data_IF_249905611829
#
_entry.id   IF_249905611829
#
_cell.length_a   1.000
_cell.length_b   1.000
_cell.length_c   1.000
_cell.angle_alpha   90.00
_cell.angle_beta   90.00
_cell.angle_gamma   90.00
#
_symmetry.space_group_name_H-M   'P 1'
#
loop_
_entity.id
_entity.type
_entity.pdbx_description
1 polymer ?
#
# COMPACT_ATOMS: atom_id res chain seq x y z
N UNK A 1 -24.04 -24.65 -49.03
CA UNK A 1 -23.53 -24.08 -50.37
C UNK A 1 -22.85 -23.13 -50.29
N UNK A 2 -21.48 -23.13 -51.43
CA UNK A 2 -20.20 -22.08 -51.29
C UNK A 2 -19.71 -22.09 -50.03
N UNK A 3 -18.13 -22.68 -50.28
CA UNK A 3 -17.17 -22.11 -51.50
C UNK A 3 -16.44 -22.49 -50.48
N UNK A 4 -15.16 -24.16 -51.59
CA UNK A 4 -14.05 -24.85 -51.83
C UNK A 4 -13.38 -23.64 -53.06
N UNK A 5 -12.20 -23.29 -52.43
CA UNK A 5 -11.40 -22.81 -53.60
C UNK A 5 -9.70 -22.80 -52.85
N UNK A 6 -8.79 -23.91 -53.21
CA UNK A 6 -7.48 -23.50 -53.22
C UNK A 6 -7.04 -24.03 -54.30
N UNK A 7 -6.25 -23.81 -54.80
CA UNK A 7 -5.22 -23.97 -56.71
C UNK A 7 -4.18 -25.11 -56.04
N UNK A 8 -4.25 -25.57 -57.30
CA UNK A 8 -3.12 -26.54 -57.32
C UNK A 8 -2.01 -25.46 -58.32
N UNK A 9 -0.37 -25.39 -57.50
CA UNK A 9 0.75 -25.99 -58.33
C UNK A 9 2.11 -27.08 -57.08
N UNK A 10 2.30 -27.70 -58.82
CA UNK A 10 3.22 -28.87 -58.25
C UNK A 10 4.87 -28.55 -57.72
N UNK A 11 5.60 -29.20 -57.41
CA UNK A 11 7.02 -29.06 -57.66
C UNK A 11 7.54 -29.94 -55.97
N UNK A 12 8.49 -31.35 -56.85
CA UNK A 12 9.51 -31.75 -57.01
C UNK A 12 10.11 -31.99 -56.07
N UNK A 13 10.32 -33.24 -55.28
CA UNK A 13 10.62 -34.14 -54.05
C UNK A 13 12.20 -33.96 -53.49
N UNK A 14 12.10 -34.29 -52.38
CA UNK A 14 13.20 -34.43 -51.64
C UNK A 14 13.00 -35.51 -50.15
N UNK A 15 14.32 -36.26 -50.36
CA UNK A 15 13.83 -37.87 -49.73
C UNK A 15 14.30 -37.24 -48.26
N UNK A 16 13.68 -38.17 -47.24
CA UNK A 16 13.84 -37.57 -45.84
C UNK A 16 15.05 -38.35 -45.02
N UNK A 17 16.01 -37.11 -44.66
CA UNK A 17 16.74 -37.30 -43.56
C UNK A 17 16.95 -37.33 -42.42
N UNK A 18 16.75 -38.19 -41.53
CA UNK A 18 17.51 -37.90 -40.25
C UNK A 18 16.48 -37.64 -38.98
N UNK A 19 15.26 -37.88 -38.20
CA UNK A 19 15.22 -37.68 -37.42
C UNK A 19 15.92 -37.14 -36.66
N UNK A 20 15.81 -35.84 -35.58
CA UNK A 20 16.84 -35.24 -34.85
C UNK A 20 15.88 -35.77 -33.98
N UNK A 21 15.68 -36.05 -32.88
CA UNK A 21 15.06 -35.97 -31.50
C UNK A 21 15.15 -35.09 -30.46
N UNK A 22 14.65 -34.22 -30.57
CA UNK A 22 14.49 -32.90 -29.42
C UNK A 22 14.81 -33.68 -27.88
N UNK A 23 15.13 -33.35 -26.89
CA UNK A 23 15.49 -33.73 -25.48
C UNK A 23 15.48 -32.12 -24.95
N UNK A 24 14.23 -32.04 -24.10
CA UNK A 24 14.25 -30.50 -23.42
C UNK A 24 15.07 -31.05 -22.58
N UNK A 25 15.79 -30.08 -22.17
CA UNK A 25 16.90 -29.68 -21.14
C UNK A 25 15.89 -29.68 -19.81
N UNK A 26 16.15 -30.04 -18.98
CA UNK A 26 15.74 -29.73 -17.25
C UNK A 26 16.36 -29.10 -16.55
N UNK A 27 15.75 -27.69 -16.65
CA UNK A 27 16.75 -26.89 -15.50
C UNK A 27 16.07 -27.54 -14.03
N UNK A 28 17.00 -27.26 -12.98
CA UNK A 28 16.58 -27.66 -11.36
C UNK A 28 15.83 -26.27 -10.94
N UNK A 29 14.22 -26.33 -10.31
CA UNK A 29 13.73 -25.33 -10.20
C UNK A 29 14.14 -25.05 -8.50
N UNK A 30 15.01 -24.33 -8.28
CA UNK A 30 15.41 -23.70 -6.69
C UNK A 30 15.32 -22.60 -6.55
N UNK A 31 13.66 -22.56 -6.47
CA UNK A 31 13.19 -21.58 -5.79
C UNK A 31 12.31 -21.73 -4.42
N UNK A 32 13.21 -21.70 -3.20
CA UNK A 32 13.08 -21.54 -1.74
C UNK A 32 12.07 -20.31 -1.68
N UNK A 33 10.45 -20.46 -2.35
CA UNK A 33 9.83 -19.39 -2.00
C UNK A 33 9.52 -19.29 -0.29
N UNK A 34 10.07 -18.60 0.50
CA UNK A 34 10.19 -18.09 1.91
C UNK A 34 8.71 -17.31 1.60
N UNK A 35 7.58 -17.73 1.49
CA UNK A 35 6.39 -17.07 2.33
C UNK A 35 6.92 -16.45 3.33
N UNK A 36 7.24 -14.89 3.82
CA UNK A 36 7.57 -14.45 4.81
C UNK A 36 5.78 -14.44 5.51
N UNK A 37 5.28 -15.10 6.33
CA UNK A 37 4.56 -14.89 6.78
C UNK A 37 4.46 -13.76 7.72
N UNK A 38 3.21 -12.80 7.39
CA UNK A 38 2.80 -11.33 7.90
C UNK A 38 3.62 -10.81 9.33
N UNK A 39 4.07 -9.82 9.34
CA UNK A 39 5.39 -8.84 10.44
C UNK A 39 4.74 -7.59 10.95
N UNK A 40 3.61 -7.03 9.52
CA UNK A 40 2.79 -5.81 10.02
C UNK A 40 2.23 -6.00 11.38
N UNK A 41 1.41 -6.55 11.59
CA UNK A 41 0.33 -6.31 12.74
C UNK A 41 1.63 -6.06 14.07
N UNK A 42 2.30 -7.01 14.13
CA UNK A 42 3.39 -7.40 15.24
C UNK A 42 4.21 -6.36 15.67
N UNK A 43 4.48 -5.17 14.71
CA UNK A 43 5.22 -4.30 15.17
C UNK A 43 4.10 -3.48 15.87
N UNK A 44 3.27 -3.16 15.62
CA UNK A 44 1.96 -2.02 16.25
C UNK A 44 1.73 -2.79 17.37
N UNK A 45 1.63 -4.08 17.73
CA UNK A 45 1.24 -4.53 19.25
C UNK A 45 2.18 -4.86 20.41
N UNK A 46 2.93 -4.15 20.09
CA UNK A 46 4.19 -4.16 20.91
C UNK A 46 3.99 -2.67 21.87
N UNK A 47 3.17 -1.74 21.15
CA UNK A 47 2.75 -0.75 21.61
C UNK A 47 2.02 -0.89 22.60
N UNK A 48 0.92 -0.59 23.49
CA UNK A 48 -0.03 0.08 24.80
C UNK A 48 -0.83 1.06 24.36
N UNK A 49 -2.16 0.63 23.94
CA UNK A 49 -3.13 1.70 24.22
C UNK A 49 -3.57 2.69 24.69
N UNK A 50 -2.84 2.41 26.41
CA UNK A 50 -2.49 3.10 27.30
C UNK A 50 -1.68 4.74 27.43
N UNK A 51 -0.55 4.41 26.39
CA UNK A 51 0.19 5.14 25.97
C UNK A 51 -0.26 5.92 25.50
N UNK A 52 0.33 7.53 25.68
CA UNK A 52 0.41 8.79 24.61
C UNK A 52 1.10 8.18 23.28
N UNK A 53 0.77 7.80 21.70
CA UNK A 53 1.90 7.69 20.69
C UNK A 53 1.97 8.82 19.85
N UNK A 54 3.52 9.09 19.45
CA UNK A 54 3.76 10.21 18.50
C UNK A 54 4.14 9.93 17.58
N UNK A 55 3.50 9.61 16.30
CA UNK A 55 3.76 9.17 14.94
C UNK A 55 4.22 10.47 13.78
N UNK A 56 5.22 11.17 13.94
CA UNK A 56 5.85 12.29 13.46
C UNK A 56 5.86 11.99 11.61
N UNK A 57 5.22 12.86 11.01
CA UNK A 57 4.63 12.95 9.34
C UNK A 57 6.31 13.84 8.99
N UNK A 58 6.25 12.34 8.10
CA UNK A 58 7.42 12.52 7.00
C UNK A 58 7.74 13.42 6.02
N UNK A 59 5.99 14.53 5.98
CA UNK A 59 5.95 15.52 5.19
C UNK A 59 6.36 16.69 4.96
N UNK A 60 6.89 16.55 6.45
CA UNK A 60 7.91 18.03 6.68
C UNK A 60 9.67 17.64 6.95
N UNK A 61 9.90 16.42 6.55
CA UNK A 61 11.13 16.30 6.80
C UNK A 61 12.39 17.04 5.25
N UNK A 62 12.93 16.48 5.65
CA UNK A 62 14.14 17.16 4.31
C UNK A 62 14.37 15.89 3.68
N UNK A 63 13.52 14.89 2.50
CA UNK A 63 13.76 14.72 1.93
C UNK A 63 15.40 14.32 1.05
N UNK A 64 15.77 15.26 0.67
CA UNK A 64 17.34 14.82 0.45
C UNK A 64 18.38 14.25 1.40
N UNK A 65 17.50 13.39 2.87
CA UNK A 65 18.11 12.88 3.61
C UNK A 65 17.12 11.90 4.36
N UNK A 66 16.29 11.45 3.63
CA UNK A 66 14.94 10.86 4.35
C UNK A 66 15.59 9.94 5.49
N UNK A 67 16.79 8.96 5.26
CA UNK A 67 16.82 7.86 5.98
C UNK A 67 17.39 8.88 7.14
N UNK A 68 17.69 9.72 7.09
CA UNK A 68 18.65 10.05 8.35
C UNK A 68 17.91 10.86 9.10
N UNK A 69 16.65 11.59 8.76
CA UNK A 69 15.39 12.27 9.48
C UNK A 69 14.83 11.29 9.80
N UNK A 70 14.38 10.01 9.73
CA UNK A 70 13.81 9.31 10.20
C UNK A 70 14.50 8.20 11.42
N UNK A 71 15.69 8.47 11.55
CA UNK A 71 16.55 7.98 12.48
C UNK A 71 16.54 9.04 13.42
N UNK A 72 16.78 9.91 12.96
CA UNK A 72 16.74 11.45 13.85
C UNK A 72 15.58 11.05 15.12
N UNK A 73 14.38 10.80 14.35
CA UNK A 73 13.52 11.06 14.97
C UNK A 73 12.63 9.88 16.04
N UNK A 74 13.27 8.89 15.51
CA UNK A 74 13.36 7.55 15.57
C UNK A 74 14.11 7.20 17.39
N UNK A 75 15.83 8.05 17.40
CA UNK A 75 16.74 8.60 18.36
C UNK A 75 15.72 9.74 19.17
N UNK A 76 15.34 10.43 19.06
CA UNK A 76 14.54 11.10 19.78
C UNK A 76 13.54 10.79 20.60
N UNK A 77 13.00 9.49 20.41
CA UNK A 77 11.75 8.27 20.96
C UNK A 77 10.34 8.64 20.69
N UNK A 78 10.20 9.10 18.98
CA UNK A 78 8.82 8.50 18.04
C UNK A 78 8.32 7.03 18.50
N UNK A 79 7.07 6.72 18.21
CA UNK A 79 6.38 5.33 18.34
C UNK A 79 6.39 4.70 16.59
N UNK A 80 6.18 5.99 16.10
CA UNK A 80 6.01 5.59 14.87
C UNK A 80 6.36 6.67 13.31
N UNK A 81 6.56 5.74 12.12
CA UNK A 81 6.71 6.88 11.55
C UNK A 81 5.37 7.00 10.34
N UNK A 82 4.82 8.30 10.54
CA UNK A 82 3.59 8.17 9.79
C UNK A 82 3.98 8.98 8.35
N UNK A 83 3.18 7.97 7.42
CA UNK A 83 3.56 8.51 5.41
C UNK A 83 2.51 9.22 5.40
N UNK A 84 2.24 10.25 4.45
CA UNK A 84 1.09 11.21 4.32
C UNK A 84 1.42 11.23 2.53
N UNK A 85 0.40 10.37 2.06
CA UNK A 85 0.16 9.59 0.59
C UNK A 85 -0.80 10.31 -0.26
N UNK A 86 -0.25 11.52 -1.07
CA UNK A 86 -1.38 12.47 -1.88
C UNK A 86 -1.47 12.21 -3.11
N UNK A 87 -2.25 12.12 -4.36
CA UNK A 87 -2.65 11.81 -5.51
C UNK A 87 -2.72 12.63 -6.20
N UNK A 88 -2.65 14.05 -5.58
CA UNK A 88 -3.27 15.09 -6.64
C UNK A 88 -4.87 15.35 -7.44
N UNK A 89 -5.35 13.74 -6.41
CA UNK A 89 -7.09 13.61 -6.87
C UNK A 89 -7.96 13.91 -5.76
N UNK A 90 -7.66 13.13 -4.86
CA UNK A 90 -8.55 13.75 -3.57
C UNK A 90 -7.93 14.61 -2.60
N UNK A 91 -6.56 15.18 -2.71
CA UNK A 91 -6.07 16.36 -2.27
C UNK A 91 -6.00 17.30 -3.13
N UNK A 92 -4.99 18.52 -3.62
CA UNK A 92 -4.28 19.48 -4.26
C UNK A 92 -3.29 19.12 -4.21
N UNK A 93 -2.22 18.01 -3.96
CA UNK A 93 -0.94 17.88 -3.88
C UNK A 93 -0.85 16.64 -4.19
N UNK A 94 0.60 16.33 -4.29
CA UNK A 94 1.07 15.04 -4.68
C UNK A 94 2.09 15.22 -4.01
N UNK A 95 2.63 13.61 -3.33
CA UNK A 95 3.19 13.63 -2.55
C UNK A 95 4.93 12.49 -2.70
N UNK A 96 4.36 10.91 -2.37
CA UNK A 96 5.29 9.92 -2.22
C UNK A 96 4.52 8.77 -2.50
N UNK A 97 4.70 7.73 -2.98
CA UNK A 97 4.31 6.29 -3.68
C UNK A 97 5.08 5.25 -2.44
N UNK A 98 4.62 4.10 -2.91
CA UNK A 98 5.09 3.22 -2.51
C UNK A 98 6.71 2.87 -2.29
N UNK A 99 7.07 3.11 -3.32
CA UNK A 99 8.82 3.04 -3.60
C UNK A 99 9.39 4.20 -1.98
N UNK A 100 8.76 5.24 -1.91
CA UNK A 100 9.80 5.57 -0.50
C UNK A 100 9.17 4.70 0.84
N UNK A 101 8.07 4.34 1.53
CA UNK A 101 7.74 3.00 1.89
C UNK A 101 8.75 1.87 2.07
N UNK A 102 9.10 1.29 0.73
CA UNK A 102 10.09 0.47 0.65
C UNK A 102 11.40 0.96 0.76
N UNK A 103 11.73 1.88 0.89
CA UNK A 103 13.08 2.67 0.91
C UNK A 103 12.97 2.53 2.35
N UNK A 104 12.01 3.20 3.18
CA UNK A 104 11.75 3.56 4.47
C UNK A 104 12.17 2.21 5.18
N UNK A 105 11.48 1.42 4.94
CA UNK A 105 11.44 0.11 6.00
C UNK A 105 12.97 -0.61 5.97
N UNK A 106 13.98 -0.24 5.09
CA UNK A 106 15.02 -1.14 5.69
C UNK A 106 15.76 -0.01 6.96
N UNK A 107 15.24 0.83 7.03
CA UNK A 107 16.41 2.04 7.60
C UNK A 107 15.72 2.08 9.48
N UNK A 108 14.33 2.05 9.39
CA UNK A 108 13.69 2.09 11.14
C UNK A 108 12.80 0.44 11.11
N UNK A 109 12.83 0.32 12.47
CA UNK A 109 11.87 -1.53 12.98
C UNK A 109 10.65 -0.60 13.43
N UNK A 110 10.42 0.47 13.81
CA UNK A 110 9.21 1.02 14.28
C UNK A 110 8.19 1.11 12.75
N UNK A 111 6.78 0.96 13.42
CA UNK A 111 5.68 1.06 12.65
C UNK A 111 5.77 2.28 11.78
N UNK A 112 5.31 1.57 10.05
CA UNK A 112 5.42 3.15 8.90
C UNK A 112 3.65 2.73 8.86
N UNK A 113 3.36 4.24 9.56
CA UNK A 113 1.88 4.39 9.65
C UNK A 113 1.27 5.15 8.30
N UNK A 114 0.69 4.81 7.56
CA UNK A 114 0.55 4.89 5.79
C UNK A 114 -0.55 5.07 5.63
N UNK A 115 -1.04 6.67 5.31
CA UNK A 115 -2.40 7.58 5.44
C UNK A 115 -2.14 7.96 3.95
N UNK A 116 -3.40 6.95 3.23
CA UNK A 116 -3.81 7.33 1.56
C UNK A 116 -4.99 8.31 1.70
N UNK A 117 -4.19 9.63 1.18
CA UNK A 117 -5.11 10.73 0.57
C UNK A 117 -5.50 10.79 -0.43
N UNK A 118 -5.79 9.14 -1.14
CA UNK A 118 -5.85 9.13 -2.69
C UNK A 118 -7.65 8.66 -2.48
N UNK A 119 -7.89 8.97 -4.33
CA UNK A 119 -8.99 7.55 -5.03
C UNK A 119 -8.44 6.76 -5.00
N UNK A 120 -9.74 5.66 -5.13
CA UNK A 120 -9.61 4.29 -5.26
C UNK A 120 -8.67 3.17 -4.37
N UNK A 121 -8.11 3.92 -2.90
CA UNK A 121 -6.74 3.31 -1.89
C UNK A 121 -7.21 1.75 -2.42
N UNK A 122 -8.20 0.76 -2.77
CA UNK A 122 -8.08 -0.51 -2.66
C UNK A 122 -7.25 -1.20 -3.56
N UNK A 123 -7.07 0.29 -4.84
CA UNK A 123 -6.32 -0.52 -5.63
C UNK A 123 -4.18 -0.30 -5.48
N UNK A 124 -4.04 0.36 -4.37
CA UNK A 124 -3.06 1.04 -3.93
C UNK A 124 -2.64 0.33 -2.69
N UNK A 125 -3.64 -0.08 -1.84
CA UNK A 125 -3.45 -0.90 -0.93
C UNK A 125 -2.19 -2.00 -0.51
N UNK A 126 -1.95 -3.05 -1.76
CA UNK A 126 -1.39 -3.90 -2.28
C UNK A 126 -0.13 -3.41 -1.84
N UNK A 127 0.13 -2.79 -2.87
CA UNK A 127 1.82 -2.45 -2.98
C UNK A 127 2.41 -1.46 -1.99
N UNK A 128 1.42 -0.76 -1.19
CA UNK A 128 2.21 -0.42 0.44
C UNK A 128 2.61 -1.69 1.03
N UNK A 129 1.97 -1.85 1.59
CA UNK A 129 1.75 -3.47 2.35
C UNK A 129 2.72 -4.20 1.98
N UNK A 130 2.87 -4.67 0.20
CA UNK A 130 4.40 -5.28 0.28
C UNK A 130 5.12 -4.14 -0.19
N UNK A 131 5.39 -3.21 0.40
CA UNK A 131 6.70 -2.09 0.62
C UNK A 131 6.63 -2.23 1.94
N UNK A 132 5.97 -2.58 3.18
CA UNK A 132 6.42 -2.48 4.53
C UNK A 132 6.07 -1.91 5.36
N UNK A 133 4.44 -1.22 4.93
CA UNK A 133 3.69 -0.37 6.24
C UNK A 133 3.15 -1.45 6.93
N UNK A 134 2.92 -1.23 7.99
CA UNK A 134 2.52 -1.79 8.75
C UNK A 134 0.81 -1.38 9.55
N UNK A 135 0.41 -0.04 9.14
CA UNK A 135 -1.02 0.72 9.19
C UNK A 135 -1.17 1.16 7.53
N UNK A 136 -2.42 0.88 7.07
CA UNK A 136 -3.12 1.74 6.05
C UNK A 136 -4.14 2.11 6.74
N UNK A 137 -4.25 3.21 6.32
CA UNK A 137 -5.34 4.26 6.62
C UNK A 137 -6.01 4.81 5.55
N UNK A 138 -7.61 4.49 5.23
CA UNK A 138 -8.12 4.75 3.93
C UNK A 138 -9.47 5.54 4.48
N UNK A 139 -9.29 6.98 3.80
CA UNK A 139 -10.45 7.81 3.96
C UNK A 139 -12.37 6.98 3.74
N UNK A 140 -13.09 7.39 4.54
CA UNK A 140 -14.61 7.11 4.53
C UNK A 140 -15.40 8.06 3.43
N UNK A 141 -14.82 8.80 3.34
CA UNK A 141 -15.31 9.78 2.17
C UNK A 141 -15.63 9.16 0.61
N UNK A 142 -17.11 9.02 0.04
CA UNK A 142 -17.12 8.30 -1.06
C UNK A 142 -16.49 8.60 -2.20
N UNK A 143 -15.72 10.19 -1.72
CA UNK A 143 -15.37 10.42 -2.79
C UNK A 143 -13.30 9.70 -2.94
N UNK A 144 -13.45 9.20 -2.10
CA UNK A 144 -12.18 8.02 -1.63
C UNK A 144 -12.32 6.83 -2.44
N UNK A 145 -13.32 6.12 -1.22
CA UNK A 145 -13.66 4.93 -1.17
C UNK A 145 -14.92 4.33 -1.16
N UNK A 146 -15.42 3.70 -2.50
CA UNK A 146 -16.50 3.48 -2.39
C UNK A 146 -17.43 2.08 -2.14
N UNK A 147 -16.42 1.19 -1.14
CA UNK A 147 -17.06 0.49 -0.83
C UNK A 147 -15.87 0.02 0.54
N UNK A 148 -16.32 1.15 1.35
CA UNK A 148 -15.09 1.15 2.48
C UNK A 148 -15.17 -0.13 3.70
N UNK A 149 -16.10 -0.80 3.83
CA UNK A 149 -16.10 -2.34 4.49
C UNK A 149 -15.29 -3.47 3.94
N UNK A 150 -15.29 -3.36 2.45
CA UNK A 150 -14.19 -4.42 2.26
C UNK A 150 -12.46 -3.83 1.77
N UNK A 151 -13.06 -2.82 1.58
CA UNK A 151 -11.32 -2.03 1.70
C UNK A 151 -10.65 -2.33 2.87
N UNK A 152 -11.44 -2.31 4.31
CA UNK A 152 -10.92 -2.33 5.24
C UNK A 152 -10.77 -3.70 5.71
N UNK A 153 -11.26 -4.59 5.54
CA UNK A 153 -11.37 -6.40 5.33
C UNK A 153 -9.92 -6.06 3.90
N UNK A 154 -9.92 -5.93 2.72
CA UNK A 154 -8.88 -5.94 2.45
C UNK A 154 -7.37 -5.96 2.95
N UNK A 155 -7.35 -4.66 3.44
CA UNK A 155 -6.18 -4.19 4.57
C UNK A 155 -5.77 -5.32 5.54
N UNK A 156 -6.50 -5.68 6.12
CA UNK A 156 -6.36 -6.69 7.34
C UNK A 156 -5.96 -8.22 6.61
N UNK A 157 -6.66 -8.27 5.66
CA UNK A 157 -6.61 -9.85 4.80
C UNK A 157 -4.70 -9.96 4.29
N UNK A 158 -4.60 -8.96 3.73
CA UNK A 158 -3.12 -8.63 3.24
C UNK A 158 -2.20 -8.39 4.42
N UNK A 159 -2.61 -8.32 6.22
CA UNK A 159 -1.94 -8.57 7.14
C UNK A 159 -1.31 -7.43 8.13
N UNK A 160 -1.93 -6.19 7.01
CA UNK A 160 -1.62 -4.59 7.72
C UNK A 160 -2.86 -4.23 8.68
N UNK A 161 -2.68 -3.41 9.67
CA UNK A 161 -3.75 -3.13 10.50
C UNK A 161 -5.00 -1.65 9.86
N UNK A 162 -5.50 -2.26 9.66
CA UNK A 162 -6.68 -1.35 8.94
C UNK A 162 -7.10 0.13 9.88
N UNK A 163 -6.67 1.34 9.46
CA UNK A 163 -7.21 2.87 9.81
C UNK A 163 -7.99 3.14 9.24
N UNK A 164 -9.22 3.61 9.06
CA UNK A 164 -10.25 4.76 8.84
C UNK A 164 -9.68 6.39 9.15
N UNK A 165 -10.43 7.20 7.97
CA UNK A 165 -10.08 8.56 8.03
C UNK A 165 -11.14 9.57 8.35
N UNK A 166 -11.33 10.11 8.93
CA UNK A 166 -12.55 11.67 8.24
C UNK A 166 -12.12 12.46 8.45
N UNK A 167 -12.04 13.18 7.50
CA UNK A 167 -11.86 15.01 7.02
C UNK A 167 -12.84 15.25 8.14
N UNK A 168 -12.66 16.58 8.23
CA UNK A 168 -13.40 17.57 9.61
C UNK A 168 -14.44 17.62 9.29
N UNK A 169 -15.24 18.17 8.29
CA UNK A 169 -16.79 17.99 7.97
C UNK A 169 -17.36 16.99 7.74
N UNK A 170 -16.68 15.20 8.21
CA UNK A 170 -17.32 14.30 8.05
C UNK A 170 -17.60 13.53 9.11
N UNK A 171 -19.25 13.36 9.62
CA UNK A 171 -19.78 12.75 10.48
C UNK A 171 -19.25 11.22 11.42
N UNK A 172 -19.34 11.24 12.08
CA UNK A 172 -18.91 10.09 12.93
C UNK A 172 -19.78 9.03 12.64
N UNK A 173 -20.92 9.09 12.19
CA UNK A 173 -22.35 8.21 11.79
C UNK A 173 -21.32 7.63 10.59
N UNK A 174 -20.45 8.24 9.86
CA UNK A 174 -20.16 8.04 8.54
C UNK A 174 -18.99 6.18 8.40
N UNK A 175 -18.66 6.34 9.61
CA UNK A 175 -17.65 4.95 9.95
C UNK A 175 -19.02 3.91 11.21
N UNK A 176 -20.14 3.95 11.81
CA UNK A 176 -20.60 3.01 12.30
C UNK A 176 -20.57 2.03 12.02
N UNK A 177 -20.86 1.54 10.45
CA UNK A 177 -21.32 -0.46 10.67
C UNK A 177 -19.67 -0.71 9.98
N UNK A 178 -18.06 -0.03 10.75
CA UNK A 178 -16.92 -0.40 10.20
C UNK A 178 -16.11 -0.32 11.85
N UNK A 179 -16.72 0.24 12.47
CA UNK A 179 -16.00 0.61 13.89
C UNK A 179 -15.75 -0.60 14.81
N UNK A 180 -16.09 -1.42 14.39
CA UNK A 180 -15.99 -3.30 14.74
C UNK A 180 -14.51 -3.94 14.51
N UNK A 181 -14.73 -3.31 13.13
CA UNK A 181 -13.80 -3.77 12.43
C UNK A 181 -12.51 -3.65 11.90
N UNK A 182 -12.16 -2.00 12.57
CA UNK A 182 -10.83 -1.29 12.66
C UNK A 182 -10.01 -1.37 13.74
N UNK A 183 -8.65 -1.22 13.21
CA UNK A 183 -7.92 -1.33 13.99
C UNK A 183 -7.28 0.58 14.77
N UNK A 184 -7.66 1.11 14.12
CA UNK A 184 -7.30 2.88 14.27
C UNK A 184 -8.76 3.59 13.48
N UNK A 185 -8.87 4.75 14.03
CA UNK A 185 -9.57 6.05 13.83
C UNK A 185 -8.88 7.26 13.80
N UNK A 186 -8.74 8.16 12.81
CA UNK A 186 -7.94 9.02 12.34
C UNK A 186 -8.83 10.10 12.07
N UNK A 187 -8.89 11.22 13.35
CA UNK A 187 -9.69 12.26 13.05
C UNK A 187 -8.74 13.44 12.60
N UNK A 188 -8.73 13.75 11.02
CA UNK A 188 -8.00 15.05 11.26
C UNK A 188 -8.82 16.06 11.71
N UNK A 189 -7.63 16.78 11.99
CA UNK A 189 -8.14 18.39 12.40
C UNK A 189 -7.30 19.65 11.88
N UNK A 190 -7.24 19.32 10.50
CA UNK A 190 -7.31 20.10 9.45
C UNK A 190 -7.81 19.63 8.42
N UNK A 191 -7.82 20.23 7.33
CA UNK A 191 -7.98 19.84 6.11
C UNK A 191 -7.06 19.17 5.00
N UNK A 192 -6.60 17.83 4.80
CA UNK A 192 -5.84 17.21 4.02
C UNK A 192 -5.16 18.24 3.34
N UNK A 193 -4.20 17.77 2.93
CA UNK A 193 -3.15 18.07 1.41
C UNK A 193 -2.23 19.32 1.59
N UNK A 194 -1.65 19.85 2.93
CA UNK A 194 -0.72 20.61 3.24
C UNK A 194 -0.72 20.48 4.93
N UNK A 195 1.16 20.40 5.00
CA UNK A 195 1.43 20.68 6.37
C UNK A 195 1.41 22.33 7.08
N UNK A 196 1.27 22.26 7.93
CA UNK A 196 1.72 23.66 8.62
C UNK A 196 0.24 24.54 8.89
N UNK A 197 -0.66 23.80 8.47
CA UNK A 197 -2.18 24.29 8.95
C UNK A 197 -2.21 24.50 10.67
N UNK A 198 -3.23 25.46 10.75
CA UNK A 198 -3.71 25.59 12.41
C UNK A 198 -4.81 24.37 12.45
N UNK A 199 -4.66 23.87 13.73
CA UNK A 199 -5.99 23.09 14.62
C UNK A 199 -7.13 24.20 14.13
N UNK A 200 -7.91 23.17 13.49
CA UNK A 200 -9.59 23.31 13.62
C UNK A 200 -10.37 23.79 14.86
N UNK A 201 -10.78 24.42 15.79
CA UNK A 201 -11.78 24.24 16.48
C UNK A 201 -13.18 22.93 16.59
N UNK A 202 -12.55 22.32 17.27
CA UNK A 202 -14.01 21.49 17.52
C UNK A 202 -15.24 21.44 18.22
#
# INVERSE_FOLDING_TARGET
MSSLAASLVNGVGLRPERALLYQPISFPSSSKKTHGVVKASARVDKFSKSDIIVSPSILSANFSKLGEQVKAVELAGCDWIHVDVMDGRFVPNITIGPLVVDALRPVTDLPLDVHLMIVEPEQRVPDFIKAGADIVSVHCEQSSTIHLHRTVDQIKSLGAKAGVVLNPGTPLSAIEYVLDSVDLILIMSVNPGFGGQSFIES
#
